data_IF_883227940708
#
_entry.id   IF_883227940708
#
_cell.length_a   1.000
_cell.length_b   1.000
_cell.length_c   1.000
_cell.angle_alpha   90.00
_cell.angle_beta   90.00
_cell.angle_gamma   90.00
#
_symmetry.space_group_name_H-M   'P 1'
#
loop_
_entity.id
_entity.type
_entity.pdbx_description
1 polymer ?
#
# COMPACT_ATOMS: atom_id res chain seq x y z
N UNK A 1 25.22 -15.94 -2.63
CA UNK A 1 24.42 -14.80 -2.90
C UNK A 1 23.41 -15.00 -1.79
N UNK A 2 22.76 -14.74 -0.95
CA UNK A 2 21.16 -14.98 -0.47
C UNK A 2 20.19 -14.62 -1.60
N UNK A 3 19.51 -15.47 -1.89
CA UNK A 3 18.61 -15.83 -3.09
C UNK A 3 17.84 -14.13 -2.75
N UNK A 4 17.48 -13.82 -3.66
CA UNK A 4 16.53 -12.31 -3.55
C UNK A 4 15.05 -12.51 -3.31
N UNK A 5 14.54 -11.62 -2.47
CA UNK A 5 12.96 -12.06 -1.85
C UNK A 5 12.27 -11.79 -3.40
N UNK A 6 10.75 -12.56 -3.64
CA UNK A 6 9.78 -12.68 -3.97
C UNK A 6 9.22 -11.52 -3.95
N UNK A 7 9.02 -10.42 -4.67
CA UNK A 7 7.68 -9.54 -4.92
C UNK A 7 6.84 -10.04 -5.81
N UNK A 8 5.43 -10.00 -5.11
CA UNK A 8 4.51 -10.01 -6.25
C UNK A 8 3.79 -8.51 -5.81
N UNK A 9 3.61 -7.58 -7.14
CA UNK A 9 3.17 -6.65 -7.29
C UNK A 9 2.02 -6.67 -7.89
N UNK A 10 0.92 -5.86 -7.61
CA UNK A 10 -0.39 -6.16 -8.57
C UNK A 10 -0.85 -4.80 -9.17
N UNK A 11 -1.46 -4.64 -9.84
CA UNK A 11 -2.28 -3.31 -10.48
C UNK A 11 -3.63 -3.32 -10.85
N UNK A 12 -4.05 -2.88 -11.36
CA UNK A 12 -5.81 -2.48 -12.24
C UNK A 12 -5.65 -2.21 -13.47
N UNK A 13 -6.94 -2.88 -14.36
CA UNK A 13 -6.79 -1.49 -15.83
C UNK A 13 -7.48 -0.99 -15.13
N UNK A 14 -7.83 -0.32 -16.54
CA UNK A 14 -8.98 0.82 -17.13
C UNK A 14 -10.52 0.35 -16.61
N UNK A 15 -11.14 1.04 -15.71
CA UNK A 15 -12.72 0.66 -15.43
C UNK A 15 -13.42 1.92 -15.06
N UNK A 16 -14.50 1.84 -15.15
CA UNK A 16 -15.00 2.53 -14.87
C UNK A 16 -15.87 4.11 -16.03
N UNK A 17 -15.35 3.22 -17.52
CA UNK A 17 -15.41 4.72 -18.41
C UNK A 17 -14.37 5.31 -18.66
N UNK A 18 -13.35 5.07 -17.90
CA UNK A 18 -11.63 5.56 -17.80
C UNK A 18 -11.30 4.80 -18.94
N UNK A 19 -10.82 5.24 -20.00
CA UNK A 19 -9.84 4.42 -20.32
C UNK A 19 -8.47 4.44 -20.23
N UNK A 20 -7.68 4.55 -19.24
CA UNK A 20 -6.59 4.56 -18.85
C UNK A 20 -6.31 4.84 -17.16
N UNK A 21 -5.44 3.58 -17.04
CA UNK A 21 -5.38 3.14 -15.22
C UNK A 21 -3.86 3.72 -15.38
N UNK A 22 -3.61 4.33 -14.55
CA UNK A 22 -1.91 4.86 -13.85
C UNK A 22 -1.07 4.00 -13.37
N UNK A 23 -1.81 2.56 -12.65
CA UNK A 23 -1.46 2.05 -12.04
C UNK A 23 -0.66 0.95 -13.03
N UNK A 24 -1.86 0.52 -13.76
CA UNK A 24 -1.16 -0.47 -15.44
C UNK A 24 -0.25 -0.14 -16.15
N UNK A 25 0.08 1.05 -16.40
CA UNK A 25 1.13 1.85 -16.80
C UNK A 25 2.66 2.45 -15.90
N UNK A 26 2.33 2.28 -14.79
CA UNK A 26 3.19 2.15 -13.73
C UNK A 26 3.99 0.47 -13.34
N UNK A 27 3.61 -0.09 -13.45
CA UNK A 27 3.42 -1.49 -13.33
C UNK A 27 4.89 -2.10 -13.80
N UNK A 28 5.10 -2.00 -15.48
CA UNK A 28 6.19 -2.36 -16.23
C UNK A 28 7.30 -1.79 -15.59
N UNK A 29 7.72 -0.85 -15.81
CA UNK A 29 9.01 0.44 -15.16
C UNK A 29 9.09 0.53 -13.60
N UNK A 30 7.86 0.03 -12.69
CA UNK A 30 8.18 -0.34 -11.16
C UNK A 30 8.69 -1.73 -10.89
N UNK A 31 8.40 -2.43 -11.48
CA UNK A 31 8.78 -3.92 -11.83
C UNK A 31 10.19 -3.98 -12.33
N UNK A 32 10.98 -3.24 -13.05
CA UNK A 32 11.78 -3.59 -14.11
C UNK A 32 12.81 -3.02 -12.89
N UNK A 33 12.80 -1.92 -11.99
CA UNK A 33 13.15 -1.19 -11.22
C UNK A 33 14.02 -1.83 -9.76
N UNK A 34 12.44 -3.18 -9.42
CA UNK A 34 12.32 -3.52 -8.30
C UNK A 34 13.25 -5.03 -9.22
N UNK A 35 13.73 -5.11 -10.02
CA UNK A 35 14.15 -6.27 -10.29
C UNK A 35 15.63 -6.73 -9.76
N UNK A 36 16.13 -5.55 -9.44
CA UNK A 36 17.74 -5.42 -9.05
C UNK A 36 17.95 -6.14 -7.89
N UNK A 37 16.70 -5.74 -7.18
CA UNK A 37 16.74 -6.28 -5.32
C UNK A 37 15.74 -7.72 -5.38
N UNK A 38 14.67 -7.56 -5.93
CA UNK A 38 13.74 -8.90 -5.98
C UNK A 38 13.48 -9.89 -7.17
N UNK A 39 13.04 -11.17 -7.24
CA UNK A 39 12.33 -11.48 -8.13
C UNK A 39 10.66 -11.39 -8.31
N UNK A 40 10.74 -10.62 -9.57
CA UNK A 40 9.31 -9.48 -9.29
C UNK A 40 7.82 -10.47 -9.90
N UNK A 41 6.73 -10.78 -9.58
CA UNK A 41 6.17 -11.16 -9.98
C UNK A 41 4.67 -9.87 -10.08
N UNK A 42 4.65 -10.09 -11.74
CA UNK A 42 3.55 -8.60 -11.85
C UNK A 42 2.22 -9.41 -12.41
N UNK A 43 0.84 -8.63 -11.98
CA UNK A 43 -0.46 -8.99 -12.70
C UNK A 43 -1.34 -8.14 -12.81
N UNK A 44 -2.40 -7.78 -13.63
CA UNK A 44 -3.20 -6.64 -13.77
C UNK A 44 -4.37 -7.51 -13.25
N UNK A 45 -4.82 -6.69 -12.10
CA UNK A 45 -6.26 -7.45 -11.35
C UNK A 45 -7.59 -7.19 -12.31
N UNK A 46 -8.31 -7.80 -12.39
CA UNK A 46 -9.62 -7.23 -12.98
C UNK A 46 -9.97 -6.58 -12.15
N UNK A 47 -11.27 -5.42 -12.52
CA UNK A 47 -11.73 -4.78 -11.26
C UNK A 47 -13.04 -5.35 -11.00
N UNK A 48 -13.08 -6.30 -10.25
CA UNK A 48 -13.84 -7.43 -9.58
C UNK A 48 -14.14 -7.71 -8.45
N UNK A 49 -15.16 -7.59 -7.52
CA UNK A 49 -14.74 -8.12 -5.92
C UNK A 49 -14.38 -9.66 -5.95
N UNK A 50 -15.17 -10.31 -6.34
CA UNK A 50 -14.75 -12.08 -6.30
C UNK A 50 -13.65 -12.67 -7.20
N UNK A 51 -13.21 -11.93 -8.53
CA UNK A 51 -12.20 -12.38 -9.59
C UNK A 51 -11.18 -12.11 -8.81
N UNK A 52 -10.56 -10.22 -8.06
CA UNK A 52 -9.85 -9.86 -7.87
C UNK A 52 -9.26 -10.37 -6.70
N UNK A 53 -9.96 -10.72 -5.87
CA UNK A 53 -9.69 -11.49 -4.07
C UNK A 53 -9.39 -12.89 -4.58
N UNK A 54 -9.97 -13.36 -5.48
CA UNK A 54 -9.78 -14.80 -5.59
C UNK A 54 -8.08 -14.63 -6.42
N UNK A 55 -7.91 -14.04 -6.98
CA UNK A 55 -6.88 -14.04 -8.53
C UNK A 55 -5.62 -14.04 -6.95
N UNK A 56 -5.35 -13.05 -6.25
CA UNK A 56 -4.41 -12.22 -5.44
C UNK A 56 -4.27 -13.53 -4.43
N UNK A 57 -5.27 -14.04 -3.68
CA UNK A 57 -4.99 -15.41 -3.01
C UNK A 57 -4.42 -16.19 -3.39
N UNK A 58 -4.68 -16.89 -4.90
CA UNK A 58 -4.24 -17.78 -5.73
C UNK A 58 -2.43 -16.76 -5.85
N UNK A 59 -2.44 -15.76 -6.29
CA UNK A 59 -0.67 -15.75 -6.56
C UNK A 59 -0.09 -15.67 -5.22
N UNK A 60 -0.86 -15.15 -4.27
CA UNK A 60 -0.07 -15.45 -2.97
C UNK A 60 0.72 -16.84 -2.61
N UNK A 61 -0.57 -18.10 -2.92
CA UNK A 61 -0.23 -19.74 -2.21
C UNK A 61 0.60 -19.82 -3.61
N UNK A 62 0.46 -19.66 -4.81
CA UNK A 62 1.39 -19.98 -6.01
C UNK A 62 2.95 -19.56 -5.72
N UNK A 63 3.04 -18.58 -5.74
CA UNK A 63 4.44 -17.57 -5.25
C UNK A 63 5.25 -17.43 -4.38
N UNK A 64 4.26 -17.33 -3.10
CA UNK A 64 5.05 -17.75 -1.86
C UNK A 64 5.59 -16.29 -1.90
N UNK A 65 5.27 -15.23 -1.84
CA UNK A 65 6.13 -13.60 -1.99
C UNK A 65 6.39 -13.37 -0.47
N UNK A 66 7.53 -12.55 -0.69
CA UNK A 66 7.78 -12.13 0.86
C UNK A 66 7.56 -10.91 1.12
N UNK A 67 7.11 -9.76 -0.02
CA UNK A 67 6.55 -8.71 -0.44
C UNK A 67 5.38 -9.00 -1.37
N UNK A 68 4.05 -7.91 -0.82
CA UNK A 68 3.07 -8.16 -1.62
C UNK A 68 2.66 -6.41 -1.53
N UNK A 69 2.80 -5.58 -2.67
CA UNK A 69 2.12 -4.56 -3.18
C UNK A 69 1.07 -4.28 -4.32
N UNK A 70 0.05 -4.14 -3.59
CA UNK A 70 -0.83 -3.62 -4.94
C UNK A 70 -1.29 -2.41 -4.91
N UNK A 71 -1.40 -2.11 -6.45
CA UNK A 71 -1.61 -0.57 -6.79
C UNK A 71 -2.89 -0.34 -7.16
N UNK A 72 -3.50 0.74 -6.71
CA UNK A 72 -4.93 1.34 -6.95
C UNK A 72 -5.25 2.50 -7.48
N UNK A 73 -5.81 3.29 -8.53
CA UNK A 73 -6.44 4.52 -8.97
C UNK A 73 -7.11 5.26 -7.26
N UNK A 74 -7.08 6.33 -6.81
CA UNK A 74 -7.55 7.28 -6.42
C UNK A 74 -7.84 8.34 -6.68
N UNK A 75 -9.31 8.39 -8.11
CA UNK A 75 -9.25 9.57 -8.65
C UNK A 75 -9.77 10.78 -7.00
N UNK A 76 -9.80 11.79 -7.40
CA UNK A 76 -8.98 13.10 -6.54
C UNK A 76 -8.21 12.96 -5.67
N UNK A 77 -7.33 12.18 -4.92
CA UNK A 77 -6.13 12.29 -4.15
C UNK A 77 -5.38 13.11 -5.14
N UNK A 78 -4.38 14.11 -4.33
CA UNK A 78 -3.47 14.80 -5.02
C UNK A 78 -1.86 14.05 -4.25
N UNK A 79 -1.41 12.94 -3.89
CA UNK A 79 -0.42 12.67 -3.48
C UNK A 79 -0.36 10.95 -3.57
N UNK A 80 0.58 10.12 -3.66
CA UNK A 80 0.92 8.43 -3.56
C UNK A 80 0.62 8.42 -2.23
N UNK A 81 -0.16 7.11 -1.65
CA UNK A 81 -0.50 7.14 -0.52
C UNK A 81 -0.70 5.74 -0.30
N UNK A 82 0.67 5.16 0.63
CA UNK A 82 0.24 3.84 0.96
C UNK A 82 -0.97 3.55 1.77
N UNK A 83 -1.38 2.77 2.17
CA UNK A 83 -2.45 2.28 2.85
C UNK A 83 -2.12 1.76 4.45
N UNK A 84 -2.95 1.81 5.33
CA UNK A 84 -2.32 1.70 6.76
C UNK A 84 -3.31 0.35 6.87
N UNK A 85 -4.47 0.30 6.54
CA UNK A 85 -5.83 -0.43 6.71
C UNK A 85 -6.44 -1.27 5.78
N UNK A 86 -6.82 -2.48 5.65
CA UNK A 86 -7.70 -2.70 4.69
C UNK A 86 -9.04 -3.49 5.82
N UNK A 87 -10.27 -3.12 5.72
CA UNK A 87 -11.58 -3.27 6.36
C UNK A 87 -12.10 -4.47 5.65
N UNK A 88 -12.52 -5.07 6.36
CA UNK A 88 -14.00 -6.57 5.77
C UNK A 88 -15.09 -6.29 6.00
N UNK A 89 -15.12 -5.23 4.67
CA UNK A 89 -16.41 -4.59 4.11
C UNK A 89 -16.24 -4.48 2.88
N UNK A 90 -17.26 -5.13 2.05
CA UNK A 90 -17.61 -4.40 0.70
C UNK A 90 -19.03 -3.29 0.56
N UNK A 91 -18.65 -2.43 0.07
CA UNK A 91 -19.33 -1.39 -0.27
C UNK A 91 -19.08 -1.21 -1.48
N UNK A 92 -20.36 -0.81 -2.51
CA UNK A 92 -20.15 -0.13 -3.68
C UNK A 92 -21.24 0.54 -3.99
N UNK A 93 -20.39 2.00 -4.56
CA UNK A 93 -21.61 2.83 -4.80
C UNK A 93 -21.83 3.22 -6.43
N UNK A 94 -21.13 2.18 -7.32
CA UNK A 94 -20.95 2.03 -8.85
C UNK A 94 -20.61 0.56 -8.70
N UNK A 95 -21.12 -0.26 -10.08
CA UNK A 95 -21.10 -1.38 -9.89
C UNK A 95 -19.68 -1.88 -10.54
N UNK A 96 -19.11 -2.88 -10.33
CA UNK A 96 -17.55 -3.42 -10.36
C UNK A 96 -18.04 -4.35 -11.74
N UNK A 97 -16.54 -4.30 -12.47
CA UNK A 97 -16.73 -4.90 -13.94
C UNK A 97 -18.08 -5.85 -14.63
N UNK A 98 -18.16 -7.05 -13.37
CA UNK A 98 -18.96 -8.05 -13.16
C UNK A 98 -20.40 -7.78 -13.39
N UNK A 99 -20.64 -6.15 -12.47
CA UNK A 99 -22.32 -5.43 -12.54
C UNK A 99 -22.55 -6.01 -11.00
N UNK A 100 -21.54 -6.80 -10.12
CA UNK A 100 -21.35 -6.65 -8.79
C UNK A 100 -21.85 -5.36 -8.07
N UNK A 101 -22.70 -5.17 -7.13
CA UNK A 101 -22.62 -3.76 -6.34
C UNK A 101 -23.08 -3.91 -4.70
N UNK A 102 -22.23 -4.71 -4.22
CA UNK A 102 -22.72 -4.95 -2.79
C UNK A 102 -22.77 -3.57 -1.58
N UNK A 103 -23.50 -4.13 -0.65
CA UNK A 103 -23.77 -2.87 0.23
C UNK A 103 -24.04 -3.32 1.16
N UNK A 104 -22.83 -3.31 2.31
CA UNK A 104 -22.66 -3.36 3.70
C UNK A 104 -22.60 -4.85 3.32
N UNK A 105 -22.22 -5.55 3.13
CA UNK A 105 -21.59 -7.40 3.13
C UNK A 105 -19.84 -7.14 3.77
N UNK A 106 -19.53 -8.82 4.33
CA UNK A 106 -18.80 -8.98 4.49
C UNK A 106 -17.20 -9.52 3.42
N UNK A 107 -16.26 -9.14 3.25
CA UNK A 107 -15.38 -9.62 2.28
C UNK A 107 -15.31 -10.73 2.46
N UNK A 108 -15.24 -11.54 3.82
CA UNK A 108 -14.74 -13.03 3.83
C UNK A 108 -15.74 -13.19 5.16
N UNK A 109 -16.65 -14.31 5.57
CA UNK A 109 -17.23 -14.25 6.83
C UNK A 109 -16.23 -14.94 8.26
N UNK A 110 -16.60 -14.36 8.80
CA UNK A 110 -15.76 -15.22 10.29
C UNK A 110 -14.08 -14.78 10.19
N UNK A 111 -13.77 -13.50 9.43
CA UNK A 111 -12.39 -12.80 9.03
C UNK A 111 -12.53 -11.77 10.26
N UNK A 112 -11.26 -11.37 10.73
CA UNK A 112 -11.23 -9.97 11.52
C UNK A 112 -11.90 -8.78 11.06
N UNK A 113 -12.47 -7.90 11.86
CA UNK A 113 -12.63 -6.69 11.11
C UNK A 113 -12.15 -5.49 10.27
N UNK A 114 -10.76 -5.48 10.48
CA UNK A 114 -9.69 -5.17 9.62
C UNK A 114 -8.18 -5.91 9.57
N UNK A 115 -7.16 -5.94 8.54
CA UNK A 115 -5.98 -6.16 9.16
C UNK A 115 -5.18 -4.69 8.41
N UNK A 116 -4.49 -4.44 9.50
CA UNK A 116 -3.24 -3.44 9.09
C UNK A 116 -2.54 -4.14 7.72
N UNK A 117 -1.92 -2.92 7.07
CA UNK A 117 -0.77 -3.35 6.33
C UNK A 117 0.52 -3.59 6.76
N UNK A 118 1.06 -4.97 6.55
CA UNK A 118 3.00 -5.29 7.40
C UNK A 118 3.91 -4.70 6.47
N UNK A 119 4.00 -3.72 5.53
CA UNK A 119 4.94 -2.89 5.03
C UNK A 119 5.60 -2.18 5.72
N UNK A 120 6.80 -1.34 5.23
CA UNK A 120 7.12 -0.41 5.96
C UNK A 120 6.80 0.97 5.78
N UNK A 121 5.72 1.55 5.97
CA UNK A 121 4.45 2.30 5.43
C UNK A 121 5.42 3.81 5.81
N UNK A 122 5.99 3.88 6.95
CA UNK A 122 6.88 5.33 7.20
C UNK A 122 8.25 5.32 6.41
N UNK A 123 9.00 3.92 6.44
CA UNK A 123 9.87 4.34 5.37
C UNK A 123 9.42 4.72 3.69
N UNK A 124 8.44 4.04 3.30
CA UNK A 124 8.31 4.23 1.91
C UNK A 124 7.93 5.51 1.94
N UNK A 125 6.40 6.15 2.50
CA UNK A 125 6.42 7.77 2.40
C UNK A 125 7.45 8.56 2.48
N UNK A 126 8.96 8.14 3.42
CA UNK A 126 9.77 9.27 2.84
C UNK A 126 10.68 8.84 1.91
N UNK A 127 10.54 7.79 1.66
CA UNK A 127 11.08 7.52 0.44
C UNK A 127 10.65 7.94 -0.39
N UNK A 128 8.93 8.29 -0.87
CA UNK A 128 8.39 8.72 -2.07
C UNK A 128 8.62 10.16 -1.47
N UNK A 129 9.04 10.71 -0.98
CA UNK A 129 8.68 12.72 -0.68
C UNK A 129 10.18 12.71 -1.10
N UNK A 130 11.42 11.71 -1.00
CA UNK A 130 12.72 12.10 -1.43
C UNK A 130 13.06 12.49 -2.65
N UNK A 131 12.15 11.90 -3.46
CA UNK A 131 11.60 11.78 -4.69
C UNK A 131 10.92 13.30 -5.30
N UNK A 132 10.78 13.80 -4.82
CA UNK A 132 9.97 14.96 -5.05
C UNK A 132 8.52 14.93 -5.05
N UNK A 133 7.72 13.69 -4.83
CA UNK A 133 6.50 13.46 -5.24
C UNK A 133 5.90 13.78 -3.59
N UNK A 134 4.32 14.27 -3.71
CA UNK A 134 3.92 14.36 -2.85
C UNK A 134 3.54 12.67 -2.31
N UNK A 135 3.71 12.30 -0.49
CA UNK A 135 3.54 11.24 -0.12
C UNK A 135 2.67 11.47 0.81
N UNK A 136 1.60 10.95 1.51
CA UNK A 136 0.73 10.89 2.63
C UNK A 136 0.53 9.61 2.84
N UNK A 137 0.27 8.90 4.48
CA UNK A 137 -0.04 7.93 5.06
C UNK A 137 -1.95 7.99 4.68
N UNK A 138 -2.49 6.78 4.15
CA UNK A 138 -4.25 7.06 3.83
C UNK A 138 -4.36 5.81 5.12
N UNK A 139 -5.31 6.07 6.20
CA UNK A 139 -5.92 5.42 7.04
C UNK A 139 -6.99 4.81 6.66
N UNK A 140 -7.76 4.49 4.98
CA UNK A 140 -8.81 4.21 4.09
C UNK A 140 -8.37 4.04 2.88
N UNK A 141 -8.31 2.89 2.53
CA UNK A 141 -8.45 2.17 0.79
C UNK A 141 -9.71 2.47 0.40
N UNK A 142 -10.66 3.10 1.14
CA UNK A 142 -12.29 2.27 0.61
C UNK A 142 -12.81 1.44 0.85
N UNK A 143 -13.90 1.01 0.53
CA UNK A 143 -14.49 -0.26 0.72
C UNK A 143 -14.95 -1.03 -0.54
N UNK A 144 -14.14 -0.28 -1.80
CA UNK A 144 -14.42 -1.47 -3.17
C UNK A 144 -13.24 -2.22 -3.22
N UNK A 145 -12.95 -2.53 -5.02
CA UNK A 145 -12.48 -3.22 -5.03
C UNK A 145 -10.68 -3.56 -4.65
N UNK A 146 -10.51 -2.12 -4.82
CA UNK A 146 -8.76 -1.73 -4.19
C UNK A 146 -8.60 -2.48 -2.38
N UNK A 147 -9.88 -2.26 -1.87
CA UNK A 147 -10.01 -2.46 -0.47
C UNK A 147 -10.06 -4.17 -0.23
N UNK A 148 -10.89 -4.42 -0.90
CA UNK A 148 -11.11 -6.21 -1.50
C UNK A 148 -9.73 -6.85 -1.48
N UNK A 149 -9.13 -6.55 -2.27
CA UNK A 149 -7.60 -6.79 -2.63
C UNK A 149 -6.60 -6.90 -1.76
N UNK A 150 -6.87 -5.58 -1.10
CA UNK A 150 -5.77 -5.26 0.23
C UNK A 150 -5.98 -6.56 1.40
N UNK A 151 -7.13 -6.65 1.47
CA UNK A 151 -7.74 -7.16 2.67
C UNK A 151 -7.76 -9.02 2.19
N UNK A 152 -7.50 -9.18 0.81
CA UNK A 152 -7.46 -10.61 0.68
C UNK A 152 -6.48 -10.87 0.32
N UNK A 153 -5.20 -10.57 0.42
CA UNK A 153 -3.83 -10.25 0.40
C UNK A 153 -3.55 -10.37 2.10
N UNK A 154 -3.61 -9.69 2.71
CA UNK A 154 -3.57 -9.58 3.78
C UNK A 154 -3.93 -10.38 4.68
N UNK A 155 -4.94 -11.11 4.49
CA UNK A 155 -5.67 -11.96 5.15
C UNK A 155 -5.07 -14.16 4.90
N UNK A 156 -4.97 -14.00 3.45
CA UNK A 156 -4.07 -15.26 2.99
C UNK A 156 -2.40 -15.37 3.51
N UNK A 157 -2.09 -13.94 3.52
CA UNK A 157 -0.83 -14.14 4.66
C UNK A 157 -1.25 -14.60 5.88
N UNK A 158 -1.60 -13.89 6.59
CA UNK A 158 -2.12 -14.48 7.92
C UNK A 158 -2.20 -15.92 8.33
N UNK A 159 -3.21 -16.08 6.82
CA UNK A 159 -3.60 -17.69 7.13
C UNK A 159 -2.57 -18.88 7.00
N UNK A 160 -1.60 -18.41 5.82
CA UNK A 160 0.07 -19.21 5.48
C UNK A 160 0.86 -19.11 6.81
N UNK A 161 0.97 -17.90 7.49
CA UNK A 161 1.70 -17.90 8.77
C UNK A 161 0.78 -18.71 9.63
N UNK A 162 -0.16 -19.22 9.92
CA UNK A 162 -0.91 -19.28 10.78
C UNK A 162 -0.94 -21.25 10.47
N UNK A 163 -1.03 -21.44 9.43
CA UNK A 163 -0.88 -22.60 8.86
C UNK A 163 1.01 -23.51 9.03
N UNK A 164 1.87 -22.28 9.15
CA UNK A 164 3.55 -22.55 9.67
C UNK A 164 3.62 -21.43 9.92
N UNK A 165 3.82 -21.20 10.99
CA UNK A 165 4.67 -20.43 11.94
C UNK A 165 6.40 -19.75 11.67
N UNK A 166 6.56 -21.13 11.55
CA UNK A 166 8.30 -20.99 11.21
C UNK A 166 8.39 -20.70 9.70
N UNK A 167 7.94 -20.17 9.04
CA UNK A 167 8.09 -19.72 7.49
C UNK A 167 8.26 -17.95 7.55
N UNK A 168 9.37 -17.66 6.88
CA UNK A 168 9.57 -16.13 6.80
C UNK A 168 8.27 -15.43 6.95
N UNK A 169 8.29 -14.31 7.40
CA UNK A 169 7.29 -13.30 7.70
C UNK A 169 7.58 -12.36 6.46
N UNK A 170 6.34 -12.88 5.32
CA UNK A 170 5.89 -12.11 4.29
C UNK A 170 5.42 -10.64 4.73
N UNK A 171 5.79 -9.58 3.97
CA UNK A 171 5.02 -8.48 4.10
C UNK A 171 3.84 -7.92 3.05
N UNK A 172 2.78 -7.40 3.30
CA UNK A 172 1.51 -6.90 2.34
C UNK A 172 1.13 -6.19 2.82
N UNK A 173 0.70 -4.89 1.82
CA UNK A 173 -0.16 -3.59 1.69
C UNK A 173 -0.67 -3.14 0.55
N UNK A 174 -1.02 -2.18 0.25
CA UNK A 174 -1.71 -1.60 -1.19
C UNK A 174 -0.93 0.26 -1.07
N UNK A 175 -1.06 0.75 -2.29
CA UNK A 175 -0.35 1.78 -2.86
C UNK A 175 -1.32 2.62 -3.93
N UNK A 176 -2.58 3.53 -3.24
CA UNK A 176 -3.09 4.15 -4.13
C UNK A 176 -2.05 5.02 -4.53
N UNK A 177 -2.44 5.61 -6.05
CA UNK A 177 -1.83 6.58 -6.89
C UNK A 177 -3.05 7.67 -7.54
N UNK A 178 -2.74 9.27 -7.55
CA UNK A 178 -3.79 10.13 -8.25
C UNK A 178 -4.26 9.81 -9.36
N UNK A 179 -5.06 10.02 -9.82
CA UNK A 179 -5.34 10.27 -11.45
C UNK A 179 -4.52 10.97 -12.36
N UNK A 180 -3.94 10.71 -13.57
CA UNK A 180 -3.29 11.59 -14.73
C UNK A 180 -3.86 12.90 -14.95
N UNK A 181 -4.09 13.94 -14.66
CA UNK A 181 -4.86 14.78 -14.99
C UNK A 181 -3.76 16.49 -15.46
N UNK A 182 -4.27 17.24 -15.82
CA UNK A 182 -3.56 18.59 -16.33
C UNK A 182 -3.39 19.42 -15.15
N UNK A 183 -2.13 19.78 -14.84
CA UNK A 183 -1.55 20.19 -13.80
C UNK A 183 -1.66 19.58 -12.79
N UNK A 184 -2.31 18.30 -12.59
CA UNK A 184 -1.46 17.25 -11.46
C UNK A 184 -0.69 16.80 -11.73
N UNK A 185 -0.39 15.31 -11.20
CA UNK A 185 0.60 14.68 -10.99
C UNK A 185 0.97 13.81 -12.80
N UNK A 186 2.53 14.01 -13.00
CA UNK A 186 2.02 13.51 -14.29
C UNK A 186 2.12 11.45 -13.88
N UNK A 187 2.09 10.86 -14.84
CA UNK A 187 2.81 9.57 -15.07
C UNK A 187 4.05 9.51 -14.25
N UNK A 188 4.83 10.07 -14.81
CA UNK A 188 6.83 10.18 -14.64
C UNK A 188 6.33 10.06 -13.13
N UNK A 189 5.73 11.02 -12.61
CA UNK A 189 5.97 11.01 -10.97
C UNK A 189 5.39 10.08 -10.25
N UNK A 190 4.03 9.91 -11.06
CA UNK A 190 3.41 8.60 -9.91
C UNK A 190 4.69 7.35 -10.10
N UNK A 191 5.13 6.94 -11.35
CA UNK A 191 5.99 5.87 -11.67
C UNK A 191 7.23 5.69 -10.83
N UNK A 192 7.41 7.36 -10.64
CA UNK A 192 8.67 7.69 -9.97
C UNK A 192 8.62 7.33 -8.19
N UNK A 193 7.48 7.75 -7.72
CA UNK A 193 6.74 7.98 -6.31
C UNK A 193 6.66 6.17 -5.80
N UNK A 194 6.36 5.44 -6.52
CA UNK A 194 5.95 4.11 -6.65
C UNK A 194 7.13 3.68 -6.91
N UNK A 195 7.74 3.89 -7.40
CA UNK A 195 9.21 2.98 -7.36
C UNK A 195 10.26 3.08 -6.34
N UNK A 196 10.22 4.18 -5.91
CA UNK A 196 10.45 4.31 -4.24
C UNK A 196 9.95 3.78 -3.44
N UNK A 197 8.68 3.74 -3.11
CA UNK A 197 7.74 3.12 -1.83
C UNK A 197 8.26 2.07 -2.26
N UNK A 198 7.97 0.90 -3.79
CA UNK A 198 8.57 -0.71 -4.14
C UNK A 198 9.74 -1.55 -3.59
N UNK A 199 10.73 -0.31 -3.78
CA UNK A 199 12.40 -0.75 -3.54
C UNK A 199 11.88 -0.26 -2.14
N UNK A 200 11.56 0.78 -1.40
CA UNK A 200 12.04 0.17 0.19
C UNK A 200 11.13 -0.78 1.33
N UNK A 201 10.01 -0.85 0.17
CA UNK A 201 9.08 -2.17 0.80
C UNK A 201 10.22 -3.38 0.70
N UNK A 202 11.03 -3.58 -0.31
CA UNK A 202 11.60 -5.29 -0.70
C UNK A 202 12.88 -4.63 0.28
N UNK A 203 13.81 -3.68 0.06
CA UNK A 203 14.84 -3.35 1.42
C UNK A 203 14.72 -3.46 2.66
N UNK A 204 13.46 -3.17 3.25
CA UNK A 204 13.18 -2.88 4.56
C UNK A 204 12.14 -4.30 4.94
N UNK A 205 12.05 -4.88 4.35
CA UNK A 205 11.00 -5.90 5.07
C UNK A 205 11.46 -6.67 5.63
N UNK A 206 11.08 -6.91 6.72
CA UNK A 206 10.74 -7.98 8.16
C UNK A 206 11.80 -6.94 8.91
N UNK A 207 11.74 -5.59 8.68
CA UNK A 207 11.95 -4.70 9.70
C UNK A 207 10.79 -4.00 10.67
N UNK A 208 10.96 -3.83 11.92
CA UNK A 208 9.72 -3.99 13.05
C UNK A 208 9.21 -2.22 12.54
N UNK A 209 7.72 -2.30 12.40
CA UNK A 209 6.99 -0.83 12.34
C UNK A 209 7.99 0.10 13.24
N UNK A 210 8.66 1.15 12.50
CA UNK A 210 9.25 2.48 13.17
C UNK A 210 8.49 3.19 13.81
N UNK A 211 8.64 3.13 14.78
CA UNK A 211 7.82 4.11 15.65
C UNK A 211 7.40 5.54 14.95
N UNK A 212 6.57 6.12 14.76
CA UNK A 212 6.75 7.83 14.60
C UNK A 212 7.14 8.42 15.32
N UNK A 213 8.54 8.58 15.41
CA UNK A 213 9.08 9.39 16.19
C UNK A 213 8.41 10.63 16.56
N UNK A 214 8.20 10.76 18.25
CA UNK A 214 8.08 12.80 18.65
C UNK A 214 9.19 13.37 18.30
N UNK A 215 8.58 14.07 17.13
CA UNK A 215 9.47 15.17 16.66
C UNK A 215 10.43 15.79 17.78
N UNK A 216 11.75 15.87 17.45
CA UNK A 216 12.99 16.27 17.59
C UNK A 216 12.25 17.58 18.57
N UNK A 217 11.98 17.34 19.96
CA UNK A 217 12.41 18.31 21.13
C UNK A 217 13.60 18.82 21.15
N UNK A 218 14.27 19.76 20.37
CA UNK A 218 15.46 20.71 20.57
C UNK A 218 15.07 20.67 21.76
N UNK A 219 15.61 20.63 22.78
CA UNK A 219 16.01 20.76 24.04
C UNK A 219 16.74 22.45 23.78
N UNK A 220 16.10 23.71 23.34
CA UNK A 220 17.07 24.95 23.59
C UNK A 220 16.86 25.31 24.98
N UNK A 221 17.65 24.85 25.46
CA UNK A 221 18.47 25.48 27.05
C UNK A 221 18.99 26.98 26.90
N UNK A 222 18.40 27.69 28.11
CA UNK A 222 18.88 29.14 28.05
C UNK A 222 17.74 30.06 27.36
N UNK A 223 17.49 30.49 28.83
CA UNK A 223 17.05 32.04 29.00
C UNK A 223 16.44 32.49 30.34
N UNK A 224 17.37 32.71 31.30
CA UNK A 224 17.05 33.35 32.43
C UNK A 224 16.33 34.52 32.51
N UNK A 225 15.37 33.88 34.15
CA UNK A 225 14.43 34.61 34.43
C UNK A 225 14.66 35.72 35.88
N UNK A 226 14.72 36.77 35.51
CA UNK A 226 15.02 38.20 36.33
C UNK A 226 14.34 37.90 37.92
N UNK A 227 14.97 37.92 39.10
CA UNK A 227 14.45 37.07 40.13
C UNK A 227 12.89 37.92 41.02
N UNK A 228 12.10 37.93 41.44
CA UNK A 228 11.53 38.29 42.37
C UNK A 228 11.78 39.04 43.45
N UNK A 229 11.91 40.55 43.57
CA UNK A 229 12.41 40.94 44.88
C UNK A 229 11.22 41.48 45.88
N UNK A 230 11.58 40.33 47.00
CA UNK A 230 10.74 40.60 48.57
C UNK A 230 11.38 42.23 49.12
N UNK A 231 9.71 42.84 49.71
CA UNK A 231 9.86 43.60 50.16
C UNK A 231 8.34 43.79 50.58
N UNK A 232 8.08 43.53 52.22
CA UNK A 232 7.10 44.26 52.92
C UNK A 232 5.74 44.72 52.46
#
# INVERSE_FOLDING_TARGET
>A
MPAHPTLLLTAFGPFGGDPYNPTEHALAPVAEAAAASAHVVTEVLPVEFDAASTRIRHLVRTHKPDVVVSLGLAAGRTAVTPERVAINLAEARIPDESGARPVGLPLRDAAPAAHFSTLPLTAMVAAIADTEVPAALSYSAGAFVCNAVMFAGLDEIAALRAEDPTAPEAVAGFIHVPQVEDGGMTQAEITRGVTAAVVTAVEHRGEPPVPAGTGDARTSSDTTAPGVGATE
#
